data_IF_352960033010
#
_entry.id   IF_352960033010
#
_cell.length_a   1.000
_cell.length_b   1.000
_cell.length_c   1.000
_cell.angle_alpha   90.00
_cell.angle_beta   90.00
_cell.angle_gamma   90.00
#
_symmetry.space_group_name_H-M   'P 1'
#
loop_
_entity.id
_entity.type
_entity.pdbx_description
1 polymer ?
#
# COMPACT_ATOMS: atom_id res chain seq x y z
N UNK A 1 -1.51 1.40 32.10
CA UNK A 1 -2.04 0.28 32.63
C UNK A 1 -0.95 -0.37 33.07
N UNK A 2 -1.17 -1.70 33.93
CA UNK A 2 -0.19 -2.82 34.30
C UNK A 2 -0.59 -3.97 33.23
N UNK A 3 0.47 -4.86 32.81
CA UNK A 3 -0.20 -5.97 32.23
C UNK A 3 -1.59 -6.82 32.80
N UNK A 4 -0.87 -7.11 34.04
CA UNK A 4 -2.13 -7.68 35.09
C UNK A 4 -3.64 -7.21 35.09
N UNK A 5 -3.59 -5.70 34.85
CA UNK A 5 -4.97 -5.10 34.57
C UNK A 5 -5.27 -5.27 33.06
N UNK A 6 -4.95 -5.48 31.96
CA UNK A 6 -5.07 -5.46 30.77
C UNK A 6 -5.58 -7.31 30.83
N UNK A 7 -5.03 -8.03 31.55
CA UNK A 7 -5.77 -9.84 31.59
C UNK A 7 -6.65 -9.36 32.04
N UNK A 8 -7.31 -8.80 33.39
CA UNK A 8 -8.59 -9.18 33.34
C UNK A 8 -9.82 -8.32 32.86
N UNK A 9 -9.12 -7.26 32.67
CA UNK A 9 -10.55 -6.61 31.74
C UNK A 9 -10.72 -7.35 30.46
N UNK A 10 -9.44 -7.90 29.86
CA UNK A 10 -9.97 -9.49 28.75
C UNK A 10 -10.52 -10.25 29.45
N UNK A 11 -10.48 -10.90 30.72
CA UNK A 11 -11.61 -12.26 30.70
C UNK A 11 -12.75 -11.58 31.03
N UNK A 12 -13.26 -10.28 31.97
CA UNK A 12 -14.35 -9.54 31.52
C UNK A 12 -15.10 -9.77 30.25
N UNK A 13 -14.08 -9.42 29.33
CA UNK A 13 -15.02 -9.06 27.78
C UNK A 13 -15.37 -10.70 27.84
N UNK A 14 -14.58 -11.63 27.58
CA UNK A 14 -14.44 -13.20 27.37
C UNK A 14 -15.93 -13.73 28.14
N UNK A 15 -15.90 -13.27 29.28
CA UNK A 15 -16.96 -13.60 30.09
C UNK A 15 -18.51 -12.83 29.10
N UNK A 16 -18.63 -11.91 29.11
CA UNK A 16 -19.75 -10.71 28.90
C UNK A 16 -20.00 -11.21 26.73
N UNK A 17 -18.57 -11.25 26.46
CA UNK A 17 -18.84 -12.12 24.57
C UNK A 17 -19.32 -13.43 24.59
N UNK A 18 -19.15 -14.27 25.92
CA UNK A 18 -19.22 -15.86 25.37
C UNK A 18 -18.30 -16.29 24.48
N UNK A 19 -16.82 -15.73 24.04
CA UNK A 19 -16.08 -16.12 23.53
C UNK A 19 -14.39 -15.73 23.73
N UNK A 20 -13.13 -16.72 24.10
CA UNK A 20 -12.05 -16.60 24.31
C UNK A 20 -11.16 -14.90 23.51
N UNK A 21 -12.05 -14.79 22.47
CA UNK A 21 -11.22 -13.58 21.32
C UNK A 21 -10.33 -13.36 21.08
N UNK A 22 -9.00 -13.78 21.84
CA UNK A 22 -7.88 -14.20 21.13
C UNK A 22 -7.42 -15.38 22.06
N UNK A 23 -6.89 -16.67 21.37
CA UNK A 23 -5.77 -17.41 22.11
C UNK A 23 -4.37 -17.55 21.39
N UNK A 24 -3.70 -17.72 22.12
CA UNK A 24 -1.99 -18.08 22.15
C UNK A 24 -1.82 -19.18 20.91
N UNK A 25 -0.90 -18.84 20.15
CA UNK A 25 -0.15 -19.81 19.21
C UNK A 25 1.16 -19.09 19.36
N UNK A 26 2.27 -20.04 19.85
CA UNK A 26 3.81 -19.65 20.34
C UNK A 26 3.65 -18.16 21.31
N UNK A 27 4.56 -17.37 20.49
CA UNK A 27 4.20 -16.08 21.02
C UNK A 27 3.28 -15.38 20.81
N UNK A 28 2.57 -15.36 19.91
CA UNK A 28 2.19 -14.19 19.00
C UNK A 28 0.03 -14.38 19.76
N UNK A 29 -0.94 -13.52 20.00
CA UNK A 29 -2.20 -13.42 20.23
C UNK A 29 -2.92 -13.11 19.03
N UNK A 30 -3.50 -14.66 18.64
CA UNK A 30 -4.19 -14.42 17.34
C UNK A 30 -5.92 -14.39 17.54
N UNK A 31 -6.41 -13.58 17.14
CA UNK A 31 -7.91 -13.58 17.55
C UNK A 31 -8.76 -14.90 16.64
N UNK A 32 -9.80 -15.14 17.28
CA UNK A 32 -11.04 -15.79 17.09
C UNK A 32 -11.88 -15.39 15.96
N UNK A 33 -12.26 -16.62 15.11
CA UNK A 33 -13.13 -16.03 14.29
C UNK A 33 -14.99 -15.18 14.51
N UNK A 34 -14.80 -15.63 15.93
CA UNK A 34 -16.07 -14.40 16.57
C UNK A 34 -15.62 -12.92 16.08
N UNK A 35 -13.83 -12.82 17.36
CA UNK A 35 -13.27 -11.46 17.25
C UNK A 35 -13.17 -10.74 16.06
N UNK A 36 -12.82 -11.54 14.99
CA UNK A 36 -12.73 -11.24 13.62
C UNK A 36 -13.81 -10.80 12.99
N UNK A 37 -15.00 -11.46 13.46
CA UNK A 37 -16.62 -11.19 12.63
C UNK A 37 -16.70 -9.82 13.00
N UNK A 38 -16.63 -9.34 14.43
CA UNK A 38 -17.01 -8.46 15.37
C UNK A 38 -15.89 -6.86 15.43
N UNK A 39 -15.18 -7.24 14.56
CA UNK A 39 -14.24 -6.35 14.81
C UNK A 39 -13.83 -5.06 13.71
N UNK A 40 -15.02 -4.96 13.10
CA UNK A 40 -15.47 -3.93 12.17
C UNK A 40 -16.40 -3.37 12.34
N UNK A 41 -17.24 -4.15 13.59
CA UNK A 41 -18.33 -2.96 13.98
C UNK A 41 -17.50 -2.22 15.41
N UNK A 42 -16.86 -3.04 16.03
CA UNK A 42 -15.93 -2.69 17.41
C UNK A 42 -14.89 -1.42 16.71
N UNK A 43 -14.17 -1.34 15.56
CA UNK A 43 -13.79 -0.16 15.05
C UNK A 43 -14.85 1.16 14.62
N UNK A 44 -15.82 1.20 14.53
CA UNK A 44 -16.56 2.14 13.82
C UNK A 44 -17.23 2.22 15.49
N UNK A 45 -17.52 1.92 16.33
CA UNK A 45 -17.75 2.39 17.53
C UNK A 45 -17.02 3.19 18.49
N UNK A 46 -15.37 2.77 18.28
CA UNK A 46 -14.39 3.15 18.83
C UNK A 46 -14.06 4.38 18.44
N UNK A 47 -13.88 4.59 17.44
CA UNK A 47 -13.58 5.78 16.02
C UNK A 47 -15.12 7.00 16.42
N UNK A 48 -15.99 6.48 16.80
CA UNK A 48 -17.08 7.02 16.90
C UNK A 48 -16.88 7.58 18.53
N UNK A 49 -16.64 7.08 19.49
CA UNK A 49 -16.41 7.53 20.87
C UNK A 49 -14.74 8.31 20.79
N UNK A 50 -13.94 7.98 20.49
CA UNK A 50 -12.70 8.49 20.16
C UNK A 50 -12.94 10.65 19.64
N UNK A 51 -13.92 10.63 18.72
CA UNK A 51 -14.43 12.05 18.21
C UNK A 51 -15.35 12.53 19.27
N UNK A 52 -16.15 12.19 19.71
CA UNK A 52 -16.92 12.64 21.09
C UNK A 52 -16.06 12.76 21.98
N UNK A 53 -14.89 11.88 22.66
CA UNK A 53 -14.28 12.12 23.76
C UNK A 53 -13.19 13.48 23.27
N UNK A 54 -12.49 13.20 21.98
CA UNK A 54 -11.96 14.35 21.70
C UNK A 54 -12.20 15.54 20.57
N UNK A 55 -13.44 16.33 21.17
CA UNK A 55 -13.93 17.01 20.36
C UNK A 55 -13.12 18.52 19.89
N UNK A 56 -11.74 18.45 20.15
CA UNK A 56 -11.22 19.59 19.97
C UNK A 56 -9.82 18.87 18.74
N UNK A 57 -9.34 20.07 18.48
CA UNK A 57 -8.35 20.13 17.43
C UNK A 57 -7.05 19.45 18.29
N UNK A 58 -7.04 18.18 17.17
CA UNK A 58 -5.70 17.27 17.22
C UNK A 58 -4.70 17.82 17.57
N UNK A 59 -3.94 17.40 18.46
CA UNK A 59 -2.28 18.03 18.29
C UNK A 59 -1.59 17.28 18.14
N UNK A 60 -0.56 17.12 16.65
CA UNK A 60 0.28 16.05 16.93
C UNK A 60 1.37 15.78 17.41
N UNK A 61 1.70 17.07 18.13
CA UNK A 61 2.56 17.10 19.79
C UNK A 61 2.25 16.69 20.91
N UNK A 62 1.16 16.19 21.07
CA UNK A 62 0.63 15.06 22.51
C UNK A 62 0.08 14.11 21.69
N UNK A 63 0.41 13.52 20.71
CA UNK A 63 -0.54 12.48 20.20
C UNK A 63 1.00 11.10 20.55
N UNK A 64 0.31 10.41 21.42
CA UNK A 64 0.92 8.91 22.28
C UNK A 64 0.51 7.57 21.33
N UNK A 65 -0.52 7.68 20.52
CA UNK A 65 -0.75 7.13 19.93
C UNK A 65 0.25 6.25 18.85
N UNK A 66 -0.55 5.41 17.94
CA UNK A 66 0.10 4.77 16.80
C UNK A 66 -0.48 4.86 15.86
N UNK A 67 -0.42 5.16 14.70
CA UNK A 67 -1.35 5.48 12.87
C UNK A 67 -0.50 4.22 12.34
N UNK A 68 -1.41 3.62 11.77
CA UNK A 68 -1.17 1.95 10.50
C UNK A 68 -0.88 2.56 9.49
N UNK A 69 -0.42 2.21 8.27
CA UNK A 69 -0.28 2.15 7.30
C UNK A 69 0.25 1.02 6.54
N UNK A 70 -0.58 0.76 5.30
CA UNK A 70 -0.17 -0.54 4.45
C UNK A 70 0.45 0.06 3.39
N UNK A 71 1.34 -0.78 2.72
CA UNK A 71 1.65 -0.29 1.37
C UNK A 71 2.48 -1.27 1.23
N UNK A 72 2.76 -1.29 -0.64
CA UNK A 72 3.85 -2.00 -1.03
C UNK A 72 5.30 -0.99 -0.82
N UNK A 73 6.46 -1.80 -0.90
CA UNK A 73 8.12 -1.15 -0.77
C UNK A 73 7.96 -0.46 -1.89
N UNK A 74 8.05 -0.05 -2.69
CA UNK A 74 7.86 0.94 -4.11
C UNK A 74 6.92 2.26 -3.92
N UNK A 75 6.08 2.11 -3.14
CA UNK A 75 4.41 3.11 -2.94
C UNK A 75 5.25 3.79 -1.54
N UNK A 76 6.02 3.28 -0.53
CA UNK A 76 6.40 3.77 0.54
C UNK A 76 7.87 4.27 0.02
N UNK A 77 9.01 4.12 -0.66
CA UNK A 77 10.50 4.46 -1.55
C UNK A 77 9.71 6.04 -1.84
N UNK A 78 8.18 5.90 -2.95
CA UNK A 78 7.69 7.25 -3.58
C UNK A 78 7.17 8.26 -2.62
N UNK A 79 6.55 7.58 -1.29
CA UNK A 79 6.12 8.51 -0.42
C UNK A 79 7.17 8.63 0.81
N UNK A 80 8.31 8.28 1.02
CA UNK A 80 9.21 8.52 1.93
C UNK A 80 9.56 9.55 2.71
N UNK A 81 9.52 10.92 1.63
CA UNK A 81 9.15 12.41 1.98
C UNK A 81 8.27 12.65 2.63
N UNK A 82 7.29 12.85 2.65
CA UNK A 82 5.79 12.80 3.19
C UNK A 82 5.57 12.20 4.14
N UNK A 83 6.16 10.92 4.14
CA UNK A 83 5.98 10.18 5.67
C UNK A 83 7.09 10.48 6.90
N UNK A 84 7.99 10.64 6.57
CA UNK A 84 8.91 11.43 7.33
C UNK A 84 8.61 12.86 7.81
N UNK A 85 7.99 14.10 7.00
CA UNK A 85 7.65 15.17 7.09
C UNK A 85 6.30 14.78 8.27
N UNK A 86 6.04 14.14 8.25
CA UNK A 86 4.23 13.62 8.98
C UNK A 86 5.08 13.10 10.11
N UNK A 87 5.56 12.01 10.52
CA UNK A 87 6.30 11.09 10.82
C UNK A 87 7.29 12.41 12.62
N UNK A 88 7.56 13.08 11.63
CA UNK A 88 8.23 14.51 12.24
C UNK A 88 7.54 14.91 13.34
N UNK A 89 6.30 15.46 12.53
CA UNK A 89 5.49 16.35 13.57
C UNK A 89 4.25 15.59 14.96
N UNK A 90 5.06 14.40 14.93
CA UNK A 90 4.25 13.79 15.64
C UNK A 90 5.32 13.65 16.85
N UNK A 91 4.75 14.00 18.34
CA UNK A 91 6.30 13.48 19.13
C UNK A 91 5.86 12.16 20.09
N UNK A 92 5.18 11.51 19.91
CA UNK A 92 5.18 9.97 20.37
C UNK A 92 5.68 9.15 19.99
N UNK A 93 6.78 8.16 20.94
CA UNK A 93 7.87 7.13 21.30
C UNK A 93 6.75 6.24 19.90
N UNK A 94 5.93 5.83 19.25
CA UNK A 94 5.59 4.95 17.99
C UNK A 94 4.76 5.70 16.85
N UNK A 95 4.25 6.58 16.60
CA UNK A 95 4.41 7.53 15.59
C UNK A 95 3.68 7.03 14.68
N UNK A 96 4.29 6.69 13.52
CA UNK A 96 3.94 5.92 12.15
C UNK A 96 4.45 4.30 12.20
N UNK A 97 3.56 3.26 12.06
CA UNK A 97 4.21 2.13 11.45
C UNK A 97 2.99 1.65 10.35
N UNK A 98 4.22 1.01 9.53
CA UNK A 98 4.20 0.87 7.93
C UNK A 98 4.37 -0.94 8.03
N UNK A 99 2.84 -1.09 7.51
CA UNK A 99 3.23 -2.57 7.54
C UNK A 99 3.05 -3.19 6.10
N UNK A 100 3.88 -4.11 5.52
CA UNK A 100 3.92 -4.80 3.43
C UNK A 100 2.43 -5.00 3.43
N UNK A 101 1.52 -4.54 2.13
CA UNK A 101 0.73 -4.55 2.11
C UNK A 101 -0.01 -6.22 2.20
N UNK A 102 1.11 -7.39 2.11
CA UNK A 102 0.71 -8.33 1.71
C UNK A 102 0.68 -9.25 3.62
N UNK A 103 1.19 -8.18 4.45
CA UNK A 103 0.98 -8.23 5.95
C UNK A 103 -0.68 -7.76 6.36
N UNK A 104 -0.86 -6.76 5.57
CA UNK A 104 -2.38 -6.00 6.10
C UNK A 104 -3.25 -5.69 4.42
N UNK A 105 -4.02 -6.10 4.27
CA UNK A 105 -5.10 -6.51 3.24
C UNK A 105 -6.17 -5.95 3.46
N UNK A 106 -7.28 -5.64 2.08
CA UNK A 106 -8.52 -4.67 2.67
C UNK A 106 -9.32 -5.19 3.46
N UNK A 107 -9.26 -6.27 3.98
CA UNK A 107 -9.82 -7.34 5.09
C UNK A 107 -9.47 -6.17 6.38
N UNK A 108 -8.30 -6.17 6.55
CA UNK A 108 -7.31 -5.81 7.92
C UNK A 108 -8.20 -4.03 7.99
N UNK A 109 -8.05 -3.41 6.97
CA UNK A 109 -8.08 -2.07 6.66
C UNK A 109 -9.62 -1.78 7.20
N UNK A 110 -10.93 -2.81 7.03
CA UNK A 110 -12.42 -2.99 6.96
C UNK A 110 -12.44 -3.14 8.66
N UNK A 111 -11.34 -4.10 9.02
CA UNK A 111 -11.16 -4.40 10.47
C UNK A 111 -10.59 -3.16 11.30
N UNK A 112 -10.60 -2.02 10.95
CA UNK A 112 -9.59 -1.46 11.62
C UNK A 112 -8.22 -1.80 12.05
N UNK A 113 -7.70 -2.78 11.94
CA UNK A 113 -6.68 -3.53 12.01
C UNK A 113 -5.43 -2.91 11.56
N UNK A 114 -5.51 -2.05 10.51
CA UNK A 114 -4.53 -0.91 9.62
C UNK A 114 -5.48 0.37 9.38
N UNK A 115 -5.10 1.31 9.60
CA UNK A 115 -5.47 3.16 9.68
C UNK A 115 -6.00 3.27 8.03
N UNK A 116 -4.73 3.35 7.33
CA UNK A 116 -5.06 3.38 5.78
C UNK A 116 -3.68 2.56 4.83
N UNK A 117 -4.79 2.66 3.53
CA UNK A 117 -4.12 1.97 2.87
C UNK A 117 -3.13 2.88 1.84
N UNK A 118 -1.63 3.41 1.67
CA UNK A 118 -1.48 3.85 0.31
C UNK A 118 -1.45 2.84 -0.96
N UNK A 119 -1.63 2.52 -2.13
CA UNK A 119 -1.44 1.73 -3.60
C UNK A 119 -1.60 2.55 -4.48
N UNK A 120 -0.33 2.09 -5.70
CA UNK A 120 -0.87 1.75 -6.80
C UNK A 120 -2.41 1.08 -7.22
N UNK A 121 -2.93 2.11 -8.39
CA UNK A 121 -3.91 1.00 -8.80
C UNK A 121 -4.39 1.71 -10.35
N UNK A 122 -4.65 0.67 -11.31
CA UNK A 122 -5.56 1.16 -12.25
C UNK A 122 -6.99 1.38 -12.10
N UNK A 123 -7.11 3.15 -12.29
CA UNK A 123 -8.30 3.82 -11.65
C UNK A 123 -9.55 3.73 -11.95
N UNK A 124 -9.39 3.03 -13.43
CA UNK A 124 -11.01 2.71 -13.99
C UNK A 124 -11.20 1.40 -13.26
N UNK A 125 -10.32 0.77 -12.66
CA UNK A 125 -10.67 -1.07 -12.40
C UNK A 125 -10.15 -1.30 -10.73
N UNK A 126 -10.81 -0.46 -9.75
CA UNK A 126 -10.04 -0.76 -8.43
C UNK A 126 -10.17 -1.96 -7.65
N UNK A 127 -9.53 -2.27 -7.03
CA UNK A 127 -8.97 -3.93 -6.59
C UNK A 127 -10.42 -4.20 -5.69
N UNK A 128 -10.95 -3.46 -5.46
CA UNK A 128 -11.89 -3.84 -4.59
C UNK A 128 -13.34 -2.72 -4.85
N UNK A 129 -14.25 -3.72 -4.63
CA UNK A 129 -15.72 -2.44 -4.36
C UNK A 129 -16.14 -2.27 -3.13
N UNK A 130 -15.69 -3.02 -1.89
CA UNK A 130 -16.36 -2.97 -0.54
C UNK A 130 -16.94 -1.18 -0.44
N UNK A 131 -17.94 -1.25 0.52
CA UNK A 131 -18.91 -0.23 0.57
C UNK A 131 -18.20 0.46 2.15
N UNK A 132 -17.59 -0.19 2.61
CA UNK A 132 -16.85 0.09 3.99
C UNK A 132 -15.74 0.81 3.82
N UNK A 133 -15.09 1.01 2.41
CA UNK A 133 -13.83 1.32 1.90
C UNK A 133 -13.73 3.04 1.53
N UNK A 134 -13.18 3.86 1.38
CA UNK A 134 -13.36 5.04 1.09
C UNK A 134 -12.17 5.06 0.15
N UNK A 135 -12.08 6.08 -0.98
CA UNK A 135 -10.98 5.88 -1.74
C UNK A 135 -10.77 7.72 -1.99
N UNK A 136 -9.45 8.02 -2.28
CA UNK A 136 -9.12 9.22 -2.48
C UNK A 136 -7.72 9.37 -3.49
N UNK A 137 -7.87 9.74 -5.12
CA UNK A 137 -6.47 9.55 -5.62
C UNK A 137 -5.46 10.63 -5.34
N UNK A 138 -4.66 10.43 -4.93
CA UNK A 138 -3.71 11.70 -4.19
C UNK A 138 -2.61 12.00 -5.33
N UNK A 139 -2.37 11.11 -6.13
CA UNK A 139 -0.89 10.87 -7.00
C UNK A 139 -1.81 10.04 -8.87
N UNK A 140 -1.72 10.92 -9.79
CA UNK A 140 -1.81 10.61 -10.83
C UNK A 140 -0.37 10.28 -11.32
N UNK A 141 -0.28 8.65 -12.27
CA UNK A 141 1.00 8.16 -12.81
C UNK A 141 0.21 7.58 -14.05
N UNK A 142 1.76 7.30 -14.95
CA UNK A 142 1.96 6.49 -15.90
C UNK A 142 2.65 5.28 -15.60
N UNK A 143 2.75 4.32 -16.80
CA UNK A 143 3.06 3.42 -17.13
C UNK A 143 4.67 3.44 -17.62
N UNK A 144 6.19 3.00 -17.50
CA UNK A 144 6.94 3.64 -17.87
C UNK A 144 7.97 2.14 -18.56
N UNK A 145 8.57 2.01 -19.20
CA UNK A 145 9.58 1.11 -19.44
C UNK A 145 11.26 1.26 -19.22
N UNK A 146 11.97 1.02 -18.32
CA UNK A 146 12.86 1.41 -17.87
C UNK A 146 14.21 0.04 -18.45
N UNK A 147 15.02 0.58 -18.97
CA UNK A 147 16.30 -0.19 -19.49
C UNK A 147 17.78 0.19 -18.87
N UNK A 148 19.13 -0.33 -19.15
CA UNK A 148 20.19 -0.32 -19.22
C UNK A 148 20.76 1.14 -20.10
N UNK A 149 21.54 1.93 -19.60
CA UNK A 149 22.06 2.92 -20.72
C UNK A 149 22.95 2.21 -22.16
N UNK A 150 22.84 1.04 -21.82
CA UNK A 150 24.05 0.58 -22.45
C UNK A 150 22.81 -0.30 -23.88
N UNK A 151 21.92 -0.78 -23.22
CA UNK A 151 20.61 -0.86 -23.94
C UNK A 151 20.70 -0.80 -25.96
N UNK A 152 20.40 -1.96 -26.55
CA UNK A 152 20.47 -1.32 -27.97
C UNK A 152 19.33 0.20 -28.46
N UNK A 153 18.39 -0.10 -27.51
CA UNK A 153 17.00 0.81 -27.86
C UNK A 153 17.65 2.28 -26.61
N UNK A 154 18.12 1.94 -26.26
CA UNK A 154 18.64 3.61 -25.16
C UNK A 154 18.15 4.59 -25.99
N UNK A 155 18.70 4.50 -27.41
CA UNK A 155 18.38 6.13 -28.11
C UNK A 155 17.87 5.94 -28.87
N UNK A 156 16.93 4.78 -29.14
CA UNK A 156 15.89 4.79 -29.97
C UNK A 156 14.32 5.14 -29.64
N UNK A 157 13.17 5.13 -30.66
CA UNK A 157 11.59 5.20 -29.75
C UNK A 157 11.42 3.98 -30.03
N UNK A 158 11.06 3.72 -28.58
CA UNK A 158 10.32 1.78 -28.50
C UNK A 158 9.39 1.79 -29.02
N UNK A 159 9.62 0.43 -29.42
CA UNK A 159 7.68 0.40 -30.37
C UNK A 159 7.64 -0.83 -29.77
N UNK A 160 6.72 -0.92 -30.41
CA UNK A 160 5.65 -2.65 -29.44
C UNK A 160 6.51 -3.70 -30.20
N UNK A 161 6.79 -4.14 -31.20
CA UNK A 161 7.60 -4.89 -31.70
C UNK A 161 8.87 -5.10 -31.05
N UNK A 162 9.48 -4.39 -30.95
CA UNK A 162 10.90 -3.81 -30.08
C UNK A 162 10.84 -4.32 -28.46
N UNK A 163 9.63 -3.88 -27.93
CA UNK A 163 9.32 -4.39 -26.69
C UNK A 163 8.79 -5.66 -26.65
N UNK A 164 7.98 -6.27 -27.25
CA UNK A 164 7.77 -7.44 -27.34
C UNK A 164 8.97 -8.76 -27.51
N UNK A 165 9.98 -7.98 -28.09
CA UNK A 165 11.33 -9.26 -28.49
C UNK A 165 12.21 -9.50 -27.61
N UNK A 166 11.78 -7.89 -26.55
CA UNK A 166 12.55 -8.33 -25.73
C UNK A 166 12.73 -9.19 -24.39
N UNK A 167 13.56 -9.54 -23.84
CA UNK A 167 13.34 -10.38 -22.45
C UNK A 167 13.05 -9.32 -21.03
N UNK A 168 11.92 -9.74 -20.81
CA UNK A 168 11.64 -8.40 -19.04
C UNK A 168 11.75 -9.33 -17.83
N UNK A 169 11.70 -8.25 -16.65
CA UNK A 169 11.83 -7.99 -15.60
C UNK A 169 9.91 -8.41 -15.24
N UNK A 170 9.51 -8.99 -14.65
CA UNK A 170 8.57 -9.48 -13.47
C UNK A 170 8.47 -8.74 -12.27
N UNK A 171 7.18 -8.54 -11.87
CA UNK A 171 7.00 -8.03 -10.60
C UNK A 171 5.73 -9.47 -10.00
N UNK A 172 6.82 -10.21 -8.92
CA UNK A 172 5.43 -10.96 -8.20
C UNK A 172 4.39 -10.21 -7.68
N UNK A 173 3.30 -10.61 -7.86
CA UNK A 173 1.89 -10.16 -7.58
C UNK A 173 1.41 -11.10 -6.72
N UNK A 174 1.48 -11.96 -5.32
CA UNK A 174 0.60 -12.32 -4.86
C UNK A 174 -0.93 -12.63 -4.78
N UNK A 175 -1.52 -11.07 -5.13
CA UNK A 175 -2.86 -10.78 -4.42
C UNK A 175 -3.85 -11.13 -6.32
N UNK A 176 -2.89 -11.43 -7.47
CA UNK A 176 -3.39 -11.14 -8.27
C UNK A 176 -2.55 -12.54 -9.57
N UNK A 177 -3.38 -13.68 -9.85
CA UNK A 177 -3.53 -14.40 -11.11
C UNK A 177 -2.42 -13.84 -12.00
N UNK A 178 -2.90 -13.23 -12.85
CA UNK A 178 -2.02 -12.44 -13.90
C UNK A 178 -2.96 -10.75 -13.48
N UNK A 179 -1.56 -9.85 -13.67
CA UNK A 179 -1.83 -8.28 -13.69
C UNK A 179 -2.76 -7.97 -14.99
N UNK A 180 -3.40 -6.76 -14.59
CA UNK A 180 -4.15 -6.09 -14.93
C UNK A 180 -3.69 -5.59 -16.62
N UNK A 181 -2.14 -5.15 -16.33
CA UNK A 181 -1.32 -5.19 -17.24
C UNK A 181 -0.94 -5.83 -18.49
N UNK A 182 -0.59 -7.00 -17.37
CA UNK A 182 -0.42 -8.42 -18.61
C UNK A 182 -1.59 -9.06 -19.77
N UNK A 183 -2.69 -8.91 -18.80
CA UNK A 183 -3.88 -8.86 -19.47
C UNK A 183 -4.29 -7.95 -20.49
N UNK A 184 -4.28 -6.59 -20.70
CA UNK A 184 -4.77 -5.52 -21.56
C UNK A 184 -3.61 -5.71 -22.83
N UNK A 185 -1.95 -5.51 -22.35
CA UNK A 185 -1.09 -6.14 -23.23
C UNK A 185 -1.42 -7.38 -24.56
N UNK A 186 -1.30 -8.42 -23.75
CA UNK A 186 -1.81 -9.84 -24.08
C UNK A 186 -3.30 -9.41 -25.33
N UNK A 187 -4.21 -9.12 -24.77
CA UNK A 187 -4.99 -8.41 -25.42
C UNK A 187 -5.07 -7.83 -26.43
N UNK A 188 -4.26 -6.87 -26.93
CA UNK A 188 -4.18 -5.84 -27.28
C UNK A 188 -2.67 -6.25 -28.68
N UNK A 189 -2.08 -6.83 -27.97
CA UNK A 189 -0.65 -6.83 -28.91
C UNK A 189 0.59 -8.15 -28.66
N UNK A 190 -0.39 -8.52 -27.86
CA UNK A 190 0.30 -10.63 -27.00
C UNK A 190 1.29 -10.61 -26.43
N UNK A 191 2.17 -11.37 -25.80
CA UNK A 191 2.54 -11.66 -24.60
C UNK A 191 3.96 -11.58 -24.46
N UNK A 192 4.58 -10.45 -23.43
CA UNK A 192 5.63 -10.19 -23.54
C UNK A 192 6.67 -11.44 -22.69
N UNK A 193 8.06 -11.68 -23.59
CA UNK A 193 9.07 -12.65 -23.01
C UNK A 193 9.61 -11.98 -21.17
N UNK A 194 8.53 -12.65 -19.96
CA UNK A 194 9.07 -12.61 -18.45
C UNK A 194 9.98 -13.66 -18.28
N UNK A 195 11.28 -13.29 -18.40
CA UNK A 195 12.29 -14.34 -18.01
C UNK A 195 12.87 -14.47 -16.74
N UNK A 196 12.47 -13.70 -16.02
CA UNK A 196 12.75 -13.57 -14.46
C UNK A 196 11.26 -12.20 -13.87
N UNK A 197 10.64 -13.09 -12.12
CA UNK A 197 10.37 -12.16 -11.82
C UNK A 197 10.96 -12.29 -10.45
N UNK A 198 10.92 -10.96 -9.59
CA UNK A 198 11.23 -10.50 -8.06
C UNK A 198 9.77 -9.70 -7.81
N UNK A 199 10.50 -9.58 -6.05
CA UNK A 199 9.37 -9.44 -5.37
C UNK A 199 8.66 -7.61 -5.73
N UNK A 200 10.18 -6.81 -5.69
CA UNK A 200 9.63 -5.39 -6.26
C UNK A 200 10.44 -4.69 -7.18
N UNK A 201 10.05 -3.58 -7.29
CA UNK A 201 10.47 -2.62 -8.55
C UNK A 201 12.14 -2.67 -8.07
N UNK A 202 12.58 -2.24 -6.79
CA UNK A 202 14.34 -1.72 -6.42
C UNK A 202 14.89 -3.05 -6.63
N UNK A 203 14.71 -4.19 -6.28
CA UNK A 203 15.24 -5.68 -7.11
C UNK A 203 15.12 -5.13 -8.39
N UNK A 204 13.76 -5.49 -9.12
CA UNK A 204 13.80 -5.90 -10.45
C UNK A 204 14.66 -3.90 -11.43
N UNK A 205 14.77 -3.18 -10.51
CA UNK A 205 16.22 -1.95 -11.18
C UNK A 205 17.13 -2.74 -10.74
N UNK A 206 17.89 -3.47 -9.83
CA UNK A 206 18.95 -3.43 -9.77
C UNK A 206 19.32 -4.68 -11.13
N UNK A 207 18.88 -5.59 -10.84
CA UNK A 207 18.84 -6.60 -12.27
C UNK A 207 18.70 -5.90 -13.69
N UNK A 208 17.45 -4.64 -13.78
CA UNK A 208 17.57 -4.14 -15.30
C UNK A 208 18.60 -3.44 -15.30
N UNK A 209 20.02 -2.76 -14.40
CA UNK A 209 21.01 -2.42 -14.37
C UNK A 209 22.30 -3.51 -15.09
N UNK A 210 21.85 -4.80 -15.00
CA UNK A 210 22.63 -6.03 -14.20
C UNK A 210 22.57 -6.44 -16.38
N UNK A 211 21.89 -6.05 -16.36
CA UNK A 211 20.82 -7.08 -18.11
C UNK A 211 20.27 -6.34 -19.10
N UNK A 212 20.39 -6.19 -20.23
CA UNK A 212 19.58 -5.99 -21.63
C UNK A 212 18.10 -6.16 -20.99
N UNK A 213 17.39 -6.73 -20.03
CA UNK A 213 16.25 -6.76 -19.98
C UNK A 213 15.40 -5.38 -19.77
N UNK A 214 13.97 -5.44 -19.92
CA UNK A 214 13.31 -4.19 -20.02
C UNK A 214 12.46 -4.37 -18.41
N UNK A 215 12.11 -3.13 -17.89
CA UNK A 215 11.48 -3.33 -16.43
C UNK A 215 10.51 -2.44 -16.87
N UNK A 216 8.67 -3.10 -16.74
CA UNK A 216 7.91 -2.10 -16.88
C UNK A 216 7.54 -1.38 -15.24
N UNK A 217 7.26 -0.74 -15.39
CA UNK A 217 6.93 0.33 -13.81
C UNK A 217 5.89 1.89 -13.64
N UNK A 218 6.09 1.96 -12.63
CA UNK A 218 5.54 3.53 -12.21
C UNK A 218 6.66 4.60 -12.73
N UNK A 219 6.23 5.35 -13.27
CA UNK A 219 6.63 7.09 -13.69
C UNK A 219 7.56 7.51 -12.31
N UNK A 220 6.55 7.14 -11.70
CA UNK A 220 6.62 8.42 -10.32
C UNK A 220 7.68 7.70 -9.33
N UNK A 221 7.50 6.44 -9.63
CA UNK A 221 8.66 5.95 -9.25
C UNK A 221 9.89 5.63 -9.44
N UNK A 222 10.17 5.18 -10.84
CA UNK A 222 11.51 5.45 -11.05
C UNK A 222 11.47 6.85 -11.28
N UNK A 223 11.14 8.04 -11.48
CA UNK A 223 12.07 9.43 -11.69
C UNK A 223 12.34 9.40 -9.98
N UNK A 224 11.81 9.27 -9.16
CA UNK A 224 12.39 9.09 -7.36
C UNK A 224 13.08 8.58 -6.75
N UNK A 225 13.00 7.23 -7.39
CA UNK A 225 14.45 5.98 -6.76
C UNK A 225 15.10 5.82 -6.48
N UNK A 226 15.87 5.72 -5.93
CA UNK A 226 17.36 5.84 -6.18
C UNK A 226 17.99 4.44 -7.34
N UNK A 227 17.07 3.72 -6.66
CA UNK A 227 17.77 2.43 -7.32
C UNK A 227 17.22 2.59 -9.25
N UNK A 228 16.51 3.15 -9.73
CA UNK A 228 16.13 3.59 -11.09
C UNK A 228 17.15 4.88 -11.20
N UNK A 229 17.39 5.29 -10.31
CA UNK A 229 19.07 6.17 -10.96
C UNK A 229 20.35 5.84 -11.92
N UNK A 230 19.96 6.26 -13.23
CA UNK A 230 21.00 5.92 -14.28
C UNK A 230 20.05 5.35 -15.72
N UNK A 231 19.12 4.73 -14.79
CA UNK A 231 18.40 3.56 -15.89
C UNK A 231 17.55 4.67 -16.77
N UNK A 232 17.59 4.32 -18.04
CA UNK A 232 16.79 4.84 -19.28
C UNK A 232 15.28 4.43 -19.42
N UNK A 233 14.92 5.87 -19.47
CA UNK A 233 13.57 5.64 -19.26
C UNK A 233 12.57 6.31 -20.35
N UNK A 234 11.86 5.26 -21.18
CA UNK A 234 10.96 5.48 -22.54
C UNK A 234 9.67 5.43 -22.21
N UNK A 235 8.42 5.97 -22.85
CA UNK A 235 7.07 6.01 -23.00
C UNK A 235 7.19 4.55 -23.14
N UNK A 236 5.96 3.57 -22.49
CA UNK A 236 5.28 2.67 -22.75
C UNK A 236 4.75 2.88 -24.62
N UNK A 237 5.52 1.59 -25.40
CA UNK A 237 4.67 1.55 -27.00
C UNK A 237 3.72 1.73 -27.16
N UNK A 238 2.20 1.59 -26.20
CA UNK A 238 1.23 1.70 -26.64
C UNK A 238 0.44 2.13 -25.13
N UNK A 239 -0.69 2.69 -25.57
CA UNK A 239 -1.85 3.31 -24.92
C UNK A 239 -2.15 2.80 -23.46
N UNK A 240 -1.86 2.78 -22.47
CA UNK A 240 -2.29 1.52 -21.29
C UNK A 240 -3.02 2.84 -20.41
N UNK A 241 -3.96 2.19 -19.96
CA UNK A 241 -5.09 3.43 -19.47
C UNK A 241 -4.29 4.05 -17.96
N UNK A 242 -4.97 4.56 -17.27
CA UNK A 242 -5.08 5.56 -16.45
C UNK A 242 -4.80 4.82 -15.27
N UNK A 243 -2.95 5.24 -14.47
CA UNK A 243 -3.32 4.87 -13.08
C UNK A 243 -2.83 6.00 -12.41
N UNK A 244 -2.57 5.55 -11.07
CA UNK A 244 -2.27 6.40 -10.00
C UNK A 244 -2.57 5.80 -8.56
N UNK A 245 -1.98 6.72 -7.51
CA UNK A 245 -2.19 6.20 -6.37
C UNK A 245 -3.30 6.70 -5.69
N UNK A 246 -3.53 5.68 -4.97
CA UNK A 246 -4.62 5.85 -3.89
C UNK A 246 -4.57 6.23 -2.12
N UNK A 247 -5.03 6.85 -1.41
CA UNK A 247 -5.58 6.76 -0.32
C UNK A 247 -6.78 6.06 0.20
N UNK A 248 -6.66 4.79 0.42
CA UNK A 248 -7.79 3.98 0.90
C UNK A 248 -7.66 3.93 2.25
N UNK A 249 -9.15 3.76 3.19
CA UNK A 249 -9.44 3.88 4.66
C UNK A 249 -11.09 3.28 4.75
N UNK A 250 -11.07 2.55 6.39
CA UNK A 250 -12.46 2.49 6.44
C UNK A 250 -12.94 3.71 6.68
N UNK A 251 -14.52 4.04 6.41
CA UNK A 251 -15.25 4.90 6.30
C UNK A 251 -15.26 5.77 7.60
N UNK A 252 -15.36 4.72 8.93
CA UNK A 252 -15.60 5.29 10.18
C UNK A 252 -14.31 5.92 10.67
N UNK A 253 -12.90 5.38 10.22
CA UNK A 253 -12.04 5.74 10.43
C UNK A 253 -11.16 7.27 10.85
N UNK A 254 -12.20 8.19 9.82
CA UNK A 254 -12.15 9.66 10.06
C UNK A 254 -12.83 10.35 10.84
N UNK A 255 -13.79 9.49 12.03
CA UNK A 255 -14.27 10.17 13.01
C UNK A 255 -13.87 10.46 14.16
N UNK A 256 -12.28 9.47 14.18
CA UNK A 256 -10.94 10.02 14.90
C UNK A 256 -10.43 10.86 14.30
N UNK A 257 -10.28 12.11 15.18
CA UNK A 257 -9.29 13.22 14.85
C UNK A 257 -7.84 13.06 14.73
N UNK A 258 -7.36 12.00 14.83
CA UNK A 258 -5.68 11.77 14.75
C UNK A 258 -5.94 11.18 13.27
N UNK A 259 -6.71 10.08 12.48
CA UNK A 259 -7.03 9.73 11.23
C UNK A 259 -7.07 10.69 10.34
N UNK A 260 -7.94 11.58 11.39
CA UNK A 260 -8.76 13.07 10.01
C UNK A 260 -7.60 14.00 9.66
N UNK A 261 -7.18 14.16 10.70
CA UNK A 261 -5.47 14.97 10.64
C UNK A 261 -4.37 14.27 9.73
N UNK A 262 -3.98 12.67 9.49
CA UNK A 262 -3.22 12.23 9.07
C UNK A 262 -3.81 12.07 7.54
N UNK A 263 -5.70 12.17 7.37
CA UNK A 263 -5.71 11.63 6.17
C UNK A 263 -5.76 13.48 5.41
N UNK A 264 -5.69 14.95 6.08
CA UNK A 264 -5.59 16.13 5.66
C UNK A 264 -4.18 16.24 5.06
N UNK A 265 -3.03 15.55 6.13
CA UNK A 265 -1.75 15.27 5.55
C UNK A 265 -1.40 14.78 4.14
N UNK A 266 -2.45 13.87 4.00
CA UNK A 266 -2.18 12.93 2.35
C UNK A 266 -2.97 13.58 0.99
N UNK A 267 -3.97 14.33 1.48
CA UNK A 267 -5.01 15.35 0.82
C UNK A 267 -4.38 16.30 0.46
N UNK A 268 -4.07 16.81 1.01
CA UNK A 268 -3.14 18.33 0.95
C UNK A 268 -1.82 18.32 0.35
#
# INVERSE_FOLDING_TARGET
MTPSSISKTLGQLRGQMGDELFYRDGGQLVPTAFALSIGAEVHKILSSMNGILHQGEFQPSDFSGEISLSMRESTFELFAGKIADISQQLSGSRGIKVYAKEQASFETLIRGQVDFMVLPHDISQPPTRSRDLMWKQILADEMVCLMNQEHPLANNPLRIDDYLSCRHIGILDKDLSEPYFEQNLTQQHGSRNVVISVADFGAAAVMCHQSDYLLTCSKKWAEQSLQAKGLVRKPLPFEYGKVGYSLVWNQASLNDPALHWLYQQWVD
#
